data_IF_317953627657
#
_entry.id   IF_317953627657
#
_cell.length_a   1.000
_cell.length_b   1.000
_cell.length_c   1.000
_cell.angle_alpha   90.00
_cell.angle_beta   90.00
_cell.angle_gamma   90.00
#
_symmetry.space_group_name_H-M   'P 1'
#
loop_
_entity.id
_entity.type
_entity.pdbx_description
1 polymer ?
#
# COMPACT_ATOMS: atom_id res chain seq x y z
N UNK A 1 -2.05 13.62 -26.72
CA UNK A 1 -2.75 12.40 -26.71
C UNK A 1 -4.04 12.08 -27.09
N UNK A 2 -4.45 13.61 -26.38
CA UNK A 2 -6.07 13.49 -26.19
C UNK A 2 -6.77 14.06 -27.59
N UNK A 3 -6.25 15.36 -28.01
CA UNK A 3 -6.36 15.79 -29.73
C UNK A 3 -6.05 14.43 -30.33
N UNK A 4 -5.36 13.35 -30.31
CA UNK A 4 -4.70 12.60 -31.18
C UNK A 4 -5.79 11.56 -30.99
N UNK A 5 -6.51 11.01 -29.63
CA UNK A 5 -7.59 10.01 -29.52
C UNK A 5 -9.29 10.67 -29.83
N UNK A 6 -9.15 11.79 -29.67
CA UNK A 6 -10.59 12.47 -30.13
C UNK A 6 -10.15 12.68 -31.38
N UNK A 7 -9.61 12.77 -32.49
CA UNK A 7 -9.30 12.69 -33.56
C UNK A 7 -9.56 11.55 -34.21
N UNK A 8 -9.19 10.22 -33.51
CA UNK A 8 -9.08 9.15 -34.34
C UNK A 8 -10.07 8.23 -33.78
N UNK A 9 -10.99 8.94 -32.93
CA UNK A 9 -12.43 8.32 -32.42
C UNK A 9 -13.37 9.20 -33.71
N UNK A 10 -13.06 10.47 -33.86
CA UNK A 10 -13.56 11.13 -35.60
C UNK A 10 -13.76 10.72 -36.27
N UNK A 11 -12.53 9.72 -36.65
CA UNK A 11 -12.18 9.02 -37.83
C UNK A 11 -12.86 7.41 -38.25
N UNK A 12 -12.67 7.19 -37.10
CA UNK A 12 -13.62 6.08 -36.39
C UNK A 12 -15.31 5.80 -36.68
N UNK A 13 -15.43 7.09 -36.12
CA UNK A 13 -16.90 6.97 -36.54
C UNK A 13 -17.65 7.84 -37.60
N UNK A 14 -16.77 8.58 -38.47
CA UNK A 14 -16.49 8.34 -39.69
C UNK A 14 -16.66 7.34 -40.96
N UNK A 15 -15.67 6.36 -40.40
CA UNK A 15 -15.50 4.94 -41.22
C UNK A 15 -16.79 3.82 -40.93
N UNK A 16 -17.41 4.22 -39.58
CA UNK A 16 -18.51 3.24 -39.26
C UNK A 16 -19.68 3.92 -40.11
N UNK A 17 -20.11 5.16 -39.74
CA UNK A 17 -20.79 5.78 -40.67
C UNK A 17 -20.78 5.54 -42.35
N UNK A 18 -19.59 5.43 -42.88
CA UNK A 18 -19.77 5.14 -44.35
C UNK A 18 -20.15 3.52 -44.56
N UNK A 19 -19.59 2.82 -43.54
CA UNK A 19 -19.46 1.26 -43.68
C UNK A 19 -21.06 1.16 -43.29
N UNK A 20 -21.56 1.80 -42.23
CA UNK A 20 -23.32 1.53 -41.95
C UNK A 20 -24.16 1.92 -43.65
N UNK A 21 -24.01 2.94 -44.12
CA UNK A 21 -24.53 3.89 -45.04
C UNK A 21 -24.85 2.68 -46.49
N UNK A 22 -23.25 1.76 -46.29
CA UNK A 22 -23.08 0.45 -47.13
C UNK A 22 -24.40 -0.31 -46.64
N UNK A 23 -24.89 -0.80 -45.88
CA UNK A 23 -25.63 -1.67 -45.13
C UNK A 23 -27.22 -1.42 -45.43
N UNK A 24 -27.45 0.18 -44.98
CA UNK A 24 -28.31 -0.11 -44.93
C UNK A 24 -29.22 0.26 -46.59
N UNK A 25 -28.38 0.79 -47.22
CA UNK A 25 -28.84 1.05 -48.86
C UNK A 25 -28.71 0.04 -49.89
N UNK A 26 -29.66 -1.02 -49.66
CA UNK A 26 -30.03 -2.21 -50.08
C UNK A 26 -30.85 -2.26 -51.09
N UNK A 27 -31.80 -0.78 -51.18
CA UNK A 27 -33.13 -0.44 -51.87
C UNK A 27 -33.08 0.44 -52.68
N UNK A 28 -31.83 1.13 -53.20
CA UNK A 28 -31.70 2.31 -53.77
C UNK A 28 -30.41 2.78 -54.64
N UNK A 29 -30.46 2.90 -55.56
CA UNK A 29 -29.15 3.00 -56.65
C UNK A 29 -27.80 2.79 -56.40
N UNK A 30 -27.12 2.04 -56.22
CA UNK A 30 -25.64 1.75 -56.64
C UNK A 30 -25.22 2.42 -57.43
N UNK A 31 -24.54 3.66 -56.92
CA UNK A 31 -23.22 3.79 -57.69
C UNK A 31 -22.27 3.88 -57.22
N UNK A 32 -22.04 2.77 -56.17
CA UNK A 32 -20.12 2.68 -56.20
C UNK A 32 -19.34 3.46 -56.99
N UNK A 33 -19.13 4.78 -56.54
CA UNK A 33 -18.01 5.45 -56.84
C UNK A 33 -16.50 5.17 -56.14
N UNK A 34 -15.87 4.99 -57.40
CA UNK A 34 -14.33 4.28 -56.52
C UNK A 34 -13.56 5.04 -55.68
N UNK A 35 -13.88 6.34 -56.17
CA UNK A 35 -13.75 7.16 -54.98
C UNK A 35 -13.76 7.46 -54.27
N UNK A 36 -15.14 6.94 -53.58
CA UNK A 36 -15.51 6.59 -51.85
C UNK A 36 -15.15 5.18 -51.34
N UNK A 37 -14.02 4.10 -52.38
CA UNK A 37 -13.55 3.33 -51.78
C UNK A 37 -12.07 3.61 -51.56
N UNK A 38 -11.94 4.08 -52.66
CA UNK A 38 -9.92 4.90 -52.58
C UNK A 38 -10.36 5.48 -51.10
N UNK A 39 -11.14 7.05 -50.53
CA UNK A 39 -11.38 7.69 -49.58
C UNK A 39 -11.17 7.12 -48.60
N UNK A 40 -12.27 5.62 -48.53
CA UNK A 40 -12.29 4.60 -47.12
C UNK A 40 -11.00 3.95 -46.65
N UNK A 41 -10.57 3.50 -48.32
CA UNK A 41 -8.92 2.99 -47.98
C UNK A 41 -7.90 4.31 -47.30
N UNK A 42 -8.32 5.08 -47.90
CA UNK A 42 -6.87 6.37 -47.02
C UNK A 42 -7.17 6.79 -45.77
N UNK A 43 -8.59 6.74 -45.57
CA UNK A 43 -9.05 6.96 -44.07
C UNK A 43 -8.64 6.03 -43.15
N UNK A 44 -8.64 4.47 -43.79
CA UNK A 44 -7.99 3.32 -43.43
C UNK A 44 -6.60 3.41 -43.08
N UNK A 45 -5.79 4.17 -44.17
CA UNK A 45 -4.27 4.16 -43.83
C UNK A 45 -3.72 5.41 -42.69
N UNK A 46 -4.82 6.15 -42.59
CA UNK A 46 -4.47 7.41 -42.24
C UNK A 46 -4.88 6.98 -40.43
N UNK A 47 -6.07 6.20 -40.19
CA UNK A 47 -5.75 5.45 -38.85
C UNK A 47 -5.26 4.43 -38.21
N UNK A 48 -4.58 3.96 -39.23
CA UNK A 48 -3.48 3.20 -39.18
C UNK A 48 -2.23 3.54 -38.88
N UNK A 49 -1.18 4.76 -39.47
CA UNK A 49 -0.70 5.45 -39.11
C UNK A 49 -0.86 6.72 -37.97
N UNK A 50 -2.04 6.72 -37.74
CA UNK A 50 -2.22 7.45 -36.44
C UNK A 50 -2.52 6.63 -35.24
N UNK A 51 -2.49 5.40 -35.42
CA UNK A 51 -2.54 4.68 -34.48
C UNK A 51 -0.99 3.93 -33.94
N UNK A 52 -0.22 4.15 -35.00
CA UNK A 52 0.95 4.20 -34.99
C UNK A 52 2.26 5.13 -34.62
N UNK A 53 1.79 6.41 -34.32
CA UNK A 53 2.13 7.50 -34.38
C UNK A 53 1.75 7.73 -32.23
N UNK A 54 0.26 6.82 -31.82
CA UNK A 54 0.30 6.60 -30.79
C UNK A 54 0.99 5.85 -29.92
N UNK A 55 0.82 4.80 -30.77
CA UNK A 55 2.00 3.70 -29.75
C UNK A 55 3.48 4.12 -30.19
N UNK A 56 3.77 4.80 -30.80
CA UNK A 56 5.56 5.40 -31.13
C UNK A 56 5.53 6.62 -30.23
N UNK A 57 4.30 7.38 -29.81
CA UNK A 57 4.26 8.31 -28.71
C UNK A 57 4.20 7.73 -27.29
N UNK A 58 3.37 6.89 -27.05
CA UNK A 58 3.92 5.64 -25.92
C UNK A 58 4.85 5.48 -25.54
N UNK A 59 5.58 4.92 -26.49
CA UNK A 59 6.82 4.89 -26.30
C UNK A 59 7.72 5.91 -25.69
N UNK A 60 7.97 7.06 -25.98
CA UNK A 60 8.23 8.50 -25.84
C UNK A 60 8.06 9.06 -24.87
N UNK A 61 7.13 8.32 -23.94
CA UNK A 61 6.78 8.17 -22.50
C UNK A 61 7.47 7.49 -21.76
N UNK A 62 7.96 6.33 -22.13
CA UNK A 62 8.86 4.92 -21.64
C UNK A 62 10.41 5.36 -21.78
N UNK A 63 10.40 5.98 -22.43
CA UNK A 63 12.16 6.61 -22.97
C UNK A 63 12.27 7.24 -21.81
N UNK A 64 13.68 7.16 -20.98
CA UNK A 64 14.17 7.82 -19.83
C UNK A 64 14.69 8.91 -20.60
N UNK A 65 15.39 8.89 -21.65
CA UNK A 65 15.82 10.11 -22.71
C UNK A 65 15.02 11.29 -23.01
N UNK A 66 13.73 10.82 -22.85
CA UNK A 66 12.68 12.19 -23.81
C UNK A 66 12.85 12.98 -22.44
N UNK A 67 12.35 14.21 -23.52
CA UNK A 67 12.35 15.62 -23.08
C UNK A 67 11.33 15.86 -21.51
N UNK A 68 10.97 15.17 -21.70
CA UNK A 68 9.33 15.04 -20.81
C UNK A 68 10.07 14.34 -19.41
N UNK A 69 10.66 13.30 -19.38
CA UNK A 69 11.55 13.53 -17.86
C UNK A 69 12.74 14.52 -17.55
N UNK A 70 13.29 15.64 -18.47
CA UNK A 70 14.06 16.62 -18.47
C UNK A 70 14.03 17.58 -17.72
N UNK A 71 12.61 18.14 -17.33
CA UNK A 71 11.89 18.95 -16.71
C UNK A 71 12.20 18.92 -15.04
N UNK A 72 12.74 18.54 -14.24
CA UNK A 72 13.02 18.35 -12.91
C UNK A 72 14.75 17.76 -12.59
N UNK A 73 15.24 17.98 -13.59
CA UNK A 73 17.16 18.11 -13.28
C UNK A 73 17.75 19.60 -13.61
N UNK A 74 16.57 20.41 -13.44
CA UNK A 74 17.78 21.44 -13.51
C UNK A 74 17.11 22.67 -12.24
N UNK A 75 17.14 22.22 -10.64
CA UNK A 75 16.67 23.06 -9.35
C UNK A 75 17.61 22.54 -8.57
N UNK A 76 18.38 21.04 -8.78
CA UNK A 76 19.89 20.83 -8.05
C UNK A 76 21.39 21.52 -8.62
N UNK A 77 21.72 22.59 -8.12
CA UNK A 77 23.04 23.07 -8.43
C UNK A 77 23.21 24.36 -8.90
N UNK A 78 23.73 25.11 -7.85
CA UNK A 78 24.70 26.02 -7.64
C UNK A 78 24.93 26.04 -6.19
N UNK A 79 26.03 26.05 -5.89
CA UNK A 79 27.02 26.18 -5.05
C UNK A 79 27.11 27.23 -4.57
N UNK A 80 27.68 27.85 -3.37
CA UNK A 80 28.25 28.66 -2.91
C UNK A 80 29.66 28.36 -1.81
N UNK A 81 30.23 27.35 -2.52
CA UNK A 81 31.62 26.90 -1.53
C UNK A 81 31.91 28.66 -1.45
N UNK A 82 32.11 29.47 -0.02
CA UNK A 82 33.45 30.01 0.14
C UNK A 82 34.13 29.71 1.70
N UNK A 83 34.97 29.46 1.40
CA UNK A 83 36.13 29.08 2.20
C UNK A 83 36.25 30.30 3.26
N UNK A 84 36.65 30.50 4.21
CA UNK A 84 37.55 30.88 5.06
C UNK A 84 37.91 30.46 6.50
N UNK A 85 39.44 29.96 6.70
CA UNK A 85 39.93 29.24 7.16
C UNK A 85 40.59 29.81 9.02
N UNK A 86 40.02 29.38 10.04
CA UNK A 86 41.29 29.76 10.97
C UNK A 86 41.71 31.07 11.06
N UNK A 87 41.87 31.35 12.74
CA UNK A 87 42.51 31.23 13.93
C UNK A 87 41.66 32.64 14.66
N UNK A 88 41.98 31.89 16.09
CA UNK A 88 42.06 33.08 17.17
C UNK A 88 41.35 32.19 18.06
N UNK A 89 42.28 31.22 19.11
CA UNK A 89 43.54 31.44 20.09
C UNK A 89 42.55 32.65 21.43
N UNK A 90 42.54 31.85 22.53
CA UNK A 90 42.32 32.49 23.84
C UNK A 90 41.60 33.61 23.91
N UNK A 91 41.00 33.98 25.23
CA UNK A 91 40.46 34.64 26.29
C UNK A 91 40.11 33.48 27.97
N UNK A 92 41.01 34.09 28.35
CA UNK A 92 41.43 32.79 29.42
C UNK A 92 40.26 33.38 31.04
N UNK A 93 38.88 34.73 30.58
CA UNK A 93 38.81 35.07 31.48
C UNK A 93 36.84 34.93 31.19
N UNK A 94 36.32 34.02 31.96
CA UNK A 94 35.03 33.91 32.03
C UNK A 94 34.85 32.64 33.39
N UNK A 95 35.61 32.42 34.09
CA UNK A 95 35.94 31.39 35.51
C UNK A 95 35.68 32.51 36.63
N UNK A 96 34.41 33.10 37.10
CA UNK A 96 33.62 33.70 37.67
C UNK A 96 32.21 33.57 38.25
N UNK A 97 31.92 33.43 39.09
CA UNK A 97 30.52 33.38 38.87
C UNK A 97 29.66 31.97 38.96
N UNK A 98 29.80 31.01 39.15
CA UNK A 98 29.05 30.17 39.35
C UNK A 98 29.13 29.07 40.39
N UNK A 99 30.08 29.55 41.95
CA UNK A 99 29.88 28.49 42.79
C UNK A 99 29.27 29.09 43.86
N UNK A 100 27.69 29.44 43.75
CA UNK A 100 27.35 29.28 45.03
C UNK A 100 25.49 29.32 44.44
N UNK A 101 25.29 27.90 43.34
CA UNK A 101 24.34 27.48 43.86
C UNK A 101 24.15 25.90 43.49
N UNK A 102 24.33 25.04 44.76
CA UNK A 102 24.28 23.88 44.49
C UNK A 102 22.66 23.53 43.61
N UNK A 103 22.62 23.69 42.61
CA UNK A 103 21.30 23.06 42.30
C UNK A 103 20.63 21.63 42.28
N UNK A 104 19.55 21.51 43.15
CA UNK A 104 19.36 20.49 43.57
C UNK A 104 19.30 19.15 42.67
N UNK A 105 20.55 18.45 42.51
CA UNK A 105 20.29 17.23 41.19
C UNK A 105 19.65 16.27 41.42
N UNK A 106 18.13 16.76 41.92
CA UNK A 106 16.95 16.11 42.46
C UNK A 106 16.19 16.41 40.96
N UNK A 107 16.22 17.79 40.49
CA UNK A 107 15.73 17.92 39.56
C UNK A 107 16.01 17.64 37.80
N UNK A 108 17.07 16.86 37.87
CA UNK A 108 17.33 16.37 36.59
C UNK A 108 16.38 14.95 36.94
N UNK A 109 15.94 14.11 37.73
CA UNK A 109 14.61 13.12 37.79
C UNK A 109 13.81 13.49 36.99
N UNK A 110 13.16 14.71 36.48
CA UNK A 110 12.06 14.94 35.93
C UNK A 110 12.80 14.07 34.30
N UNK A 111 13.76 14.28 33.78
CA UNK A 111 14.25 13.35 32.46
C UNK A 111 14.01 12.17 32.90
N UNK A 112 13.95 11.34 33.94
CA UNK A 112 13.68 9.71 33.97
C UNK A 112 12.12 9.49 33.78
N UNK A 113 11.16 9.79 33.10
CA UNK A 113 9.69 9.40 32.87
C UNK A 113 10.36 7.87 31.91
N UNK A 114 11.17 7.03 31.99
CA UNK A 114 11.92 5.75 32.17
C UNK A 114 10.78 5.07 33.45
N UNK A 115 9.93 4.55 33.13
CA UNK A 115 9.18 3.55 34.27
C UNK A 115 10.50 2.94 34.94
N UNK A 116 9.84 2.45 36.37
CA UNK A 116 11.13 2.21 37.06
C UNK A 116 11.54 0.60 36.24
N UNK A 117 12.94 0.38 35.62
CA UNK A 117 13.02 -0.61 34.79
C UNK A 117 12.65 -1.96 35.44
N UNK A 118 13.13 -1.58 36.63
CA UNK A 118 12.55 -3.19 37.99
C UNK A 118 11.31 -3.70 37.70
N UNK A 119 9.66 -2.90 36.96
CA UNK A 119 9.15 -2.91 37.02
C UNK A 119 8.68 -3.74 35.54
N UNK A 120 9.83 -4.02 34.56
CA UNK A 120 9.40 -4.36 33.18
C UNK A 120 10.53 -5.89 33.04
N UNK A 121 9.99 -6.72 33.24
CA UNK A 121 11.08 -7.82 33.85
C UNK A 121 11.79 -8.44 31.94
N UNK A 122 10.45 -8.31 31.24
CA UNK A 122 10.20 -8.77 29.82
C UNK A 122 11.02 -7.53 29.14
N UNK A 123 11.30 -6.14 29.74
CA UNK A 123 12.41 -5.59 28.90
C UNK A 123 13.84 -5.74 29.12
N UNK A 124 13.98 -5.99 30.48
CA UNK A 124 15.12 -6.68 31.33
C UNK A 124 15.71 -7.95 30.57
N UNK A 125 14.74 -9.17 30.10
CA UNK A 125 15.66 -10.16 29.51
C UNK A 125 15.81 -9.90 28.22
N UNK A 126 15.23 -8.61 27.61
CA UNK A 126 15.46 -8.21 26.05
C UNK A 126 16.61 -7.34 26.24
N UNK A 127 17.24 -6.80 26.87
CA UNK A 127 18.32 -6.15 27.04
C UNK A 127 19.41 -6.93 27.33
N UNK A 128 19.32 -8.32 28.45
CA UNK A 128 20.25 -9.19 28.44
C UNK A 128 20.50 -9.73 27.30
N UNK A 129 19.46 -10.57 26.37
CA UNK A 129 19.68 -10.98 25.04
C UNK A 129 20.53 -10.38 24.08
N UNK A 130 20.46 -8.69 23.82
CA UNK A 130 20.67 -7.45 23.22
C UNK A 130 22.79 -7.37 23.84
N UNK A 131 22.94 -7.77 25.18
CA UNK A 131 24.35 -7.66 25.17
C UNK A 131 24.58 -9.05 24.80
N UNK A 132 23.97 -10.16 24.72
CA UNK A 132 24.73 -11.81 25.12
C UNK A 132 24.74 -12.22 23.10
N UNK A 133 23.88 -11.25 22.70
CA UNK A 133 23.81 -11.93 21.47
C UNK A 133 24.38 -10.51 20.21
N UNK A 134 24.94 -9.58 20.92
CA UNK A 134 25.52 -8.14 20.52
C UNK A 134 24.98 -7.64 19.51
N UNK A 135 23.60 -7.43 19.63
CA UNK A 135 22.35 -7.09 18.84
C UNK A 135 21.29 -7.46 18.65
N UNK A 136 20.32 -7.34 18.29
CA UNK A 136 18.67 -7.72 17.98
C UNK A 136 18.22 -7.85 16.39
N UNK A 137 18.32 -9.37 16.02
CA UNK A 137 18.04 -9.19 14.98
C UNK A 137 17.19 -8.25 14.25
N UNK A 138 17.07 -7.15 12.92
CA UNK A 138 16.04 -6.19 12.64
C UNK A 138 16.13 -6.00 11.54
N UNK A 139 15.04 -5.80 10.91
CA UNK A 139 15.11 -5.66 9.08
C UNK A 139 15.41 -4.42 9.08
N UNK A 140 14.46 -3.43 9.41
CA UNK A 140 15.38 -1.60 8.96
C UNK A 140 15.11 -0.91 10.57
N UNK A 141 15.85 0.05 10.89
CA UNK A 141 15.62 1.03 11.84
C UNK A 141 14.50 1.97 11.64
N UNK A 142 13.41 1.91 12.40
CA UNK A 142 12.59 3.08 12.86
C UNK A 142 11.99 3.32 14.10
N UNK A 143 13.69 3.87 14.90
CA UNK A 143 13.58 4.19 16.17
C UNK A 143 12.70 5.56 16.33
N UNK A 144 12.78 6.66 14.88
CA UNK A 144 12.11 7.68 15.08
C UNK A 144 11.40 8.03 14.62
N UNK A 145 10.40 6.78 14.00
CA UNK A 145 9.04 6.58 13.44
C UNK A 145 7.83 6.06 14.90
N UNK A 146 8.56 4.97 15.83
CA UNK A 146 8.14 5.22 17.02
C UNK A 146 8.45 5.57 18.30
N UNK A 147 8.95 6.92 17.88
CA UNK A 147 9.25 7.80 19.13
C UNK A 147 10.22 6.86 20.34
N UNK A 148 11.56 5.91 19.66
CA UNK A 148 12.38 5.35 20.64
C UNK A 148 13.12 6.44 20.93
N UNK A 149 13.75 6.58 22.36
CA UNK A 149 15.14 7.46 22.45
C UNK A 149 16.65 7.09 21.86
N UNK A 150 16.55 5.63 21.67
CA UNK A 150 17.27 5.48 21.44
C UNK A 150 17.24 3.94 20.14
N UNK A 151 18.80 3.75 19.11
CA UNK A 151 18.17 2.17 18.18
C UNK A 151 18.21 0.74 19.28
N UNK A 152 18.87 0.98 20.95
CA UNK A 152 19.37 0.13 21.37
C UNK A 152 17.63 0.00 22.01
N UNK A 153 16.94 0.56 22.51
CA UNK A 153 15.70 0.67 22.88
C UNK A 153 14.76 -0.16 21.96
N UNK A 154 14.76 0.44 20.55
CA UNK A 154 13.65 0.00 19.58
C UNK A 154 14.38 -0.99 19.91
N UNK A 155 15.68 -2.11 19.31
CA UNK A 155 15.61 -3.66 19.10
C UNK A 155 15.07 -4.25 20.29
N UNK A 156 15.17 -4.07 21.59
CA UNK A 156 14.99 -4.28 23.10
C UNK A 156 13.27 -4.78 22.50
N UNK A 157 12.81 -3.40 22.51
CA UNK A 157 11.26 -3.35 22.52
C UNK A 157 10.75 -4.08 21.39
N UNK A 158 11.09 -4.37 20.20
CA UNK A 158 11.47 -5.04 19.00
C UNK A 158 11.23 -6.41 19.49
N UNK A 159 12.34 -7.03 20.29
CA UNK A 159 11.84 -8.49 20.76
C UNK A 159 10.61 -8.48 21.88
N UNK A 160 10.61 -7.83 22.64
CA UNK A 160 9.50 -7.98 23.39
C UNK A 160 8.08 -8.23 22.26
N UNK A 161 8.18 -7.23 21.42
CA UNK A 161 6.72 -7.17 20.66
C UNK A 161 6.78 -8.80 19.63
N UNK A 162 7.70 -9.15 19.27
CA UNK A 162 7.68 -10.51 19.01
C UNK A 162 7.29 -11.24 19.75
N UNK A 163 7.65 -11.66 21.21
CA UNK A 163 7.18 -12.31 21.85
C UNK A 163 5.82 -11.95 21.92
N UNK A 164 5.20 -10.92 22.55
CA UNK A 164 3.95 -10.70 22.51
C UNK A 164 3.19 -11.34 21.42
N UNK A 165 3.26 -11.33 20.42
CA UNK A 165 2.52 -11.45 18.68
C UNK A 165 2.44 -12.84 18.81
N UNK A 166 3.83 -13.85 19.32
CA UNK A 166 3.95 -15.12 19.13
C UNK A 166 3.22 -15.75 20.47
N UNK A 167 2.59 -15.14 21.68
CA UNK A 167 1.98 -15.84 22.79
C UNK A 167 0.48 -15.30 22.13
N UNK A 168 0.15 -14.16 21.59
CA UNK A 168 -1.23 -14.00 21.65
C UNK A 168 -1.79 -14.39 20.23
N UNK A 169 -0.47 -14.70 18.85
CA UNK A 169 -0.89 -16.13 17.87
C UNK A 169 -0.80 -17.44 18.30
N UNK A 170 -0.86 -17.69 19.43
CA UNK A 170 -0.96 -19.30 19.56
C UNK A 170 -2.00 -19.70 20.06
N UNK A 171 -2.76 -18.53 20.16
CA UNK A 171 -4.40 -18.99 20.59
C UNK A 171 -5.34 -19.12 18.84
N UNK A 172 -5.72 -20.37 18.73
CA UNK A 172 -6.72 -20.41 17.02
C UNK A 172 -7.68 -19.09 16.76
N UNK A 173 -8.20 -18.25 18.40
CA UNK A 173 -9.46 -17.67 18.21
C UNK A 173 -8.89 -16.38 17.49
N UNK A 174 -7.46 -16.22 17.76
CA UNK A 174 -6.88 -14.64 17.61
C UNK A 174 -6.29 -14.75 16.18
N UNK A 175 -5.09 -16.20 15.87
CA UNK A 175 -5.77 -16.19 14.49
C UNK A 175 -7.01 -16.12 13.83
N UNK A 176 -7.55 -16.49 13.74
CA UNK A 176 -9.52 -16.30 12.74
C UNK A 176 -9.34 -14.96 12.76
N UNK A 177 -9.36 -14.44 14.13
CA UNK A 177 -10.21 -12.80 14.35
C UNK A 177 -9.08 -12.42 13.26
N UNK A 178 -7.95 -12.39 13.56
CA UNK A 178 -6.75 -11.64 12.83
C UNK A 178 -7.45 -11.76 11.38
N UNK A 179 -7.04 -12.75 10.80
CA UNK A 179 -7.37 -13.31 9.18
C UNK A 179 -8.99 -12.46 9.03
N UNK A 180 -9.83 -12.43 9.86
CA UNK A 180 -10.94 -12.48 9.42
C UNK A 180 -11.53 -10.88 9.46
N UNK A 181 -10.60 -9.93 10.90
CA UNK A 181 -10.65 -8.71 10.43
C UNK A 181 -9.48 -8.02 9.29
N UNK A 182 -8.32 -8.71 9.39
CA UNK A 182 -7.82 -7.74 8.10
C UNK A 182 -8.49 -7.93 6.78
N UNK A 183 -9.39 -9.17 6.19
CA UNK A 183 -9.96 -8.87 5.30
C UNK A 183 -11.27 -8.10 5.41
N UNK A 184 -11.85 -8.03 6.33
CA UNK A 184 -12.86 -6.91 6.65
C UNK A 184 -12.35 -5.42 6.63
N UNK A 185 -11.15 -5.43 7.34
CA UNK A 185 -10.53 -3.81 6.80
C UNK A 185 -10.49 -3.40 5.27
N UNK A 186 -9.68 -4.16 4.96
CA UNK A 186 -9.33 -4.01 2.90
C UNK A 186 -10.84 -4.32 2.71
N UNK A 187 -11.64 -5.09 2.70
CA UNK A 187 -12.76 -4.45 1.77
C UNK A 187 -13.44 -3.19 2.09
N UNK A 188 -13.81 -2.99 2.92
CA UNK A 188 -14.32 -2.00 3.47
C UNK A 188 -14.17 -0.55 3.10
N UNK A 189 -11.87 -0.36 3.33
CA UNK A 189 -11.63 0.24 2.43
C UNK A 189 -12.10 0.26 1.06
N UNK A 190 -12.15 -0.77 0.22
CA UNK A 190 -12.17 -1.07 -1.34
C UNK A 190 -13.83 -0.59 -1.68
N UNK A 191 -14.75 -0.82 -0.52
CA UNK A 191 -16.32 -0.38 -1.07
C UNK A 191 -16.44 0.76 -0.47
N UNK A 192 -15.72 1.26 -0.10
CA UNK A 192 -15.04 3.30 0.57
C UNK A 192 -14.82 4.00 -0.12
N UNK A 193 -14.03 3.47 -1.39
CA UNK A 193 -13.43 3.55 -2.72
C UNK A 193 -14.20 3.57 -4.17
N UNK A 194 -15.32 2.75 -3.78
CA UNK A 194 -16.23 2.64 -4.83
C UNK A 194 -16.16 1.51 -6.22
N UNK A 195 -15.35 0.40 -5.23
CA UNK A 195 -14.51 -0.51 -5.94
C UNK A 195 -15.28 -1.76 -5.70
N UNK A 196 -15.48 -2.49 -6.13
CA UNK A 196 -15.89 -4.55 -6.10
C UNK A 196 -14.63 -4.76 -5.30
N UNK A 197 -15.41 -5.21 -4.07
CA UNK A 197 -14.41 -6.30 -3.68
C UNK A 197 -13.87 -7.58 -3.99
N UNK A 198 -15.10 -8.23 -4.66
CA UNK A 198 -14.68 -9.64 -4.66
C UNK A 198 -13.80 -10.48 -5.37
N UNK A 199 -13.13 -9.58 -6.37
CA UNK A 199 -11.58 -10.47 -6.86
C UNK A 199 -10.56 -10.58 -6.30
N UNK A 200 -10.72 -9.37 -5.09
CA UNK A 200 -9.81 -8.95 -3.71
C UNK A 200 -10.10 -10.37 -2.71
N UNK A 201 -11.13 -10.74 -2.42
CA UNK A 201 -11.53 -11.81 -1.15
C UNK A 201 -11.27 -13.37 -1.96
N UNK A 202 -11.05 -13.45 -3.12
CA UNK A 202 -11.16 -14.23 -3.92
C UNK A 202 -9.49 -14.38 -3.70
N UNK A 203 -8.59 -13.61 -3.79
CA UNK A 203 -6.78 -13.27 -4.13
C UNK A 203 -6.65 -13.53 -2.55
N UNK A 204 -7.38 -12.97 -1.79
CA UNK A 204 -7.04 -13.02 0.10
C UNK A 204 -7.64 -14.38 0.23
N UNK A 205 -8.34 -14.76 0.08
CA UNK A 205 -8.66 -16.63 0.53
C UNK A 205 -7.60 -17.18 -0.12
N UNK A 206 -6.91 -17.16 -1.24
CA UNK A 206 -6.04 -17.91 -2.16
C UNK A 206 -4.56 -17.93 -0.97
N UNK A 207 -3.79 -16.45 -0.49
CA UNK A 207 -3.25 -16.59 0.28
C UNK A 207 -3.55 -17.12 1.72
N UNK A 208 -4.33 -17.24 2.21
CA UNK A 208 -5.02 -17.87 3.04
C UNK A 208 -4.22 -19.12 3.65
N UNK A 209 -5.26 -19.62 2.40
CA UNK A 209 -5.12 -21.06 2.20
C UNK A 209 -3.64 -21.88 1.93
N UNK A 210 -3.23 -20.89 1.26
CA UNK A 210 -1.14 -20.80 1.31
C UNK A 210 -0.49 -21.21 2.08
N UNK A 211 -0.96 -20.09 3.22
CA UNK A 211 -0.04 -20.34 4.75
C UNK A 211 -0.54 -21.03 5.60
N UNK A 212 -2.07 -21.73 5.14
CA UNK A 212 -2.09 -23.46 6.18
C UNK A 212 -1.45 -24.47 5.76
N UNK A 213 -1.08 -24.15 4.65
CA UNK A 213 -0.12 -25.90 4.08
C UNK A 213 1.16 -25.39 4.85
N UNK A 214 1.36 -26.39 5.95
CA UNK A 214 2.64 -26.39 6.34
C UNK A 214 4.06 -26.69 5.58
N UNK A 215 4.23 -27.48 4.18
CA UNK A 215 4.78 -27.62 3.63
C UNK A 215 5.34 -26.26 3.07
N UNK A 216 4.92 -25.36 2.39
CA UNK A 216 5.19 -23.74 1.84
C UNK A 216 5.73 -23.23 2.70
N UNK A 217 5.90 -23.45 4.03
CA UNK A 217 6.54 -22.73 5.18
C UNK A 217 8.08 -22.73 4.91
N UNK A 218 8.95 -23.40 4.41
CA UNK A 218 9.80 -23.91 4.24
C UNK A 218 10.44 -22.99 2.96
N UNK A 219 9.75 -22.44 2.36
CA UNK A 219 9.90 -21.90 0.90
C UNK A 219 9.52 -19.90 1.05
N UNK A 220 8.64 -19.69 2.32
CA UNK A 220 8.32 -18.60 2.87
C UNK A 220 9.57 -18.49 3.30
N UNK A 221 9.94 -18.87 4.05
CA UNK A 221 11.28 -18.76 5.08
C UNK A 221 12.59 -18.53 4.12
N UNK A 222 12.91 -19.04 2.89
CA UNK A 222 13.84 -18.80 1.97
C UNK A 222 13.46 -17.28 1.35
N UNK A 223 12.39 -17.13 1.05
CA UNK A 223 11.75 -16.01 0.39
C UNK A 223 11.77 -14.99 1.11
N UNK A 224 11.53 -15.15 2.34
CA UNK A 224 11.70 -14.14 3.22
C UNK A 224 12.94 -13.55 3.58
N UNK A 225 13.95 -14.60 3.96
CA UNK A 225 15.56 -14.66 4.26
C UNK A 225 15.83 -13.27 2.78
N UNK A 226 16.05 -13.62 1.80
CA UNK A 226 16.46 -12.87 0.81
C UNK A 226 15.86 -11.21 1.04
N UNK A 227 15.29 -10.95 1.85
CA UNK A 227 14.39 -9.57 1.77
C UNK A 227 14.80 -8.99 3.16
N UNK A 228 15.90 -9.70 4.15
CA UNK A 228 16.22 -9.08 5.11
C UNK A 228 14.82 -9.65 6.63
N UNK A 229 14.13 -10.57 6.43
CA UNK A 229 13.27 -10.45 7.35
C UNK A 229 13.86 -11.73 8.42
N UNK A 230 14.79 -11.52 8.94
CA UNK A 230 15.21 -12.64 9.62
C UNK A 230 14.49 -13.37 11.10
N UNK A 231 13.35 -12.71 11.23
CA UNK A 231 11.93 -13.54 11.83
C UNK A 231 10.84 -13.33 11.28
N UNK A 232 10.44 -14.45 11.09
CA UNK A 232 9.12 -14.69 10.67
C UNK A 232 7.96 -14.73 11.85
N UNK A 233 7.43 -13.33 11.98
CA UNK A 233 6.73 -12.93 12.91
C UNK A 233 5.58 -12.02 12.39
N UNK A 234 4.15 -12.47 12.72
CA UNK A 234 3.14 -11.13 12.29
C UNK A 234 3.42 -9.68 12.18
N UNK A 235 4.54 -8.87 13.41
CA UNK A 235 4.90 -7.62 13.34
C UNK A 235 5.67 -7.86 11.72
N UNK A 236 7.39 -8.51 11.68
CA UNK A 236 7.65 -8.06 11.12
C UNK A 236 7.60 -8.16 9.41
N UNK A 237 6.67 -9.41 9.17
CA UNK A 237 5.92 -9.46 7.92
C UNK A 237 5.01 -8.36 7.50
N UNK A 238 3.84 -8.37 8.27
CA UNK A 238 2.50 -7.82 7.96
C UNK A 238 2.76 -6.41 8.29
N UNK A 239 3.13 -5.96 9.11
CA UNK A 239 3.36 -4.34 10.22
C UNK A 239 4.70 -3.91 9.17
N UNK A 240 5.83 -4.80 9.68
CA UNK A 240 7.25 -3.84 8.55
C UNK A 240 7.54 -3.98 7.27
N UNK A 241 7.32 -5.43 6.96
CA UNK A 241 7.42 -5.27 5.40
C UNK A 241 6.29 -5.16 4.54
N UNK A 242 5.11 -5.45 4.96
CA UNK A 242 3.64 -4.69 4.07
C UNK A 242 3.27 -3.35 4.56
N UNK A 243 3.08 -3.25 5.57
CA UNK A 243 2.30 -1.90 5.98
C UNK A 243 3.42 -0.75 5.68
N UNK A 244 4.18 -0.99 6.49
CA UNK A 244 5.37 0.26 6.52
C UNK A 244 6.21 0.52 5.53
N UNK A 245 6.41 -0.65 4.58
CA UNK A 245 6.86 -0.11 2.94
C UNK A 245 5.94 0.11 2.56
N UNK A 246 4.75 0.19 2.46
CA UNK A 246 4.01 0.59 1.33
C UNK A 246 3.70 2.14 1.80
N UNK A 247 3.53 2.70 3.50
CA UNK A 247 3.61 3.64 3.38
C UNK A 247 5.44 4.59 3.30
N UNK A 248 6.29 3.81 3.40
CA UNK A 248 7.54 4.27 2.96
C UNK A 248 7.63 4.75 1.36
N UNK A 249 6.94 3.97 0.50
CA UNK A 249 7.06 4.16 -0.76
C UNK A 249 5.92 4.62 -1.73
N UNK A 250 4.88 5.43 -0.41
CA UNK A 250 3.84 6.35 -0.74
C UNK A 250 4.05 7.94 -0.31
N UNK A 251 4.76 8.20 0.54
CA UNK A 251 5.86 9.14 0.86
C UNK A 251 6.73 9.76 -0.16
N UNK A 252 7.45 8.60 -0.53
CA UNK A 252 8.04 8.74 -1.80
C UNK A 252 8.33 7.87 -3.19
N UNK A 253 7.01 8.49 -3.57
CA UNK A 253 6.48 7.91 -5.02
C UNK A 253 7.40 7.93 -6.56
N UNK A 254 7.65 6.81 -7.04
CA UNK A 254 8.22 6.48 -8.15
C UNK A 254 7.52 7.82 -9.16
N UNK A 255 8.90 8.04 -9.84
CA UNK A 255 8.79 9.56 -10.15
C UNK A 255 7.34 9.51 -12.00
N UNK A 256 7.50 8.19 -11.85
CA UNK A 256 6.16 7.99 -13.21
C UNK A 256 4.72 7.98 -12.58
N UNK A 257 5.12 7.58 -11.28
CA UNK A 257 3.34 7.87 -10.53
C UNK A 257 3.47 9.73 -9.82
N UNK A 258 4.20 10.40 -9.45
CA UNK A 258 4.04 11.90 -9.35
C UNK A 258 3.97 12.23 -10.45
N UNK A 259 4.65 12.25 -11.66
CA UNK A 259 4.51 12.95 -13.01
C UNK A 259 3.02 12.90 -13.24
N UNK A 260 2.00 11.72 -13.54
CA UNK A 260 1.12 11.73 -13.76
C UNK A 260 -0.38 12.26 -12.97
N UNK A 261 -0.08 11.91 -11.63
CA UNK A 261 -1.09 12.99 -10.84
C UNK A 261 -0.22 14.30 -10.49
N UNK A 262 0.57 14.92 -10.81
CA UNK A 262 0.82 16.32 -10.88
C UNK A 262 0.70 16.77 -12.23
N UNK A 263 0.44 16.43 -13.08
CA UNK A 263 -0.17 17.12 -14.00
C UNK A 263 -1.86 17.57 -14.25
N UNK A 264 -1.62 18.67 -14.14
CA UNK A 264 -2.90 19.50 -14.10
C UNK A 264 -4.08 19.39 -15.44
N UNK A 265 -3.41 18.96 -16.55
CA UNK A 265 -4.07 19.07 -18.04
C UNK A 265 -4.97 17.57 -17.98
N UNK A 266 -4.69 16.75 -17.18
CA UNK A 266 -5.30 15.06 -17.12
C UNK A 266 -6.61 14.92 -16.33
N UNK A 267 -7.46 14.83 -16.81
CA UNK A 267 -8.59 14.34 -15.87
C UNK A 267 -8.71 13.68 -14.64
N UNK A 268 -9.27 13.49 -13.44
CA UNK A 268 -9.31 12.78 -12.48
C UNK A 268 -9.55 11.63 -12.81
N UNK A 269 -10.04 10.63 -13.27
CA UNK A 269 -10.98 9.29 -14.13
C UNK A 269 -9.21 9.07 -14.80
N UNK A 270 -8.95 9.75 -15.44
CA UNK A 270 -7.69 9.43 -16.85
C UNK A 270 -6.12 9.00 -15.78
N UNK A 271 -6.25 9.86 -14.83
CA UNK A 271 -4.90 10.01 -13.45
C UNK A 271 -5.27 8.80 -12.93
N UNK A 272 -6.22 7.96 -12.60
CA UNK A 272 -6.25 6.92 -11.45
C UNK A 272 -6.56 5.77 -12.23
N UNK A 273 -7.01 5.76 -14.12
CA UNK A 273 -6.73 4.38 -14.49
C UNK A 273 -5.34 5.01 -14.95
N UNK A 274 -4.10 5.89 -15.31
CA UNK A 274 -2.92 5.90 -16.03
C UNK A 274 -2.36 5.07 -14.51
N UNK A 275 -2.37 5.74 -13.18
CA UNK A 275 -1.61 5.48 -11.79
C UNK A 275 -1.75 3.55 -11.60
N UNK A 276 -3.57 3.07 -11.84
CA UNK A 276 -3.34 2.00 -12.26
C UNK A 276 -2.83 0.61 -12.96
N UNK A 277 -2.98 1.34 -14.27
CA UNK A 277 -2.45 0.74 -15.23
C UNK A 277 -0.81 0.94 -14.71
N UNK A 278 0.04 1.64 -14.30
CA UNK A 278 1.59 1.83 -13.86
C UNK A 278 2.17 0.89 -13.38
N UNK A 279 0.63 0.79 -11.67
CA UNK A 279 1.02 0.14 -10.84
C UNK A 279 0.46 -1.40 -10.80
N UNK A 280 -0.05 -1.88 -11.66
CA UNK A 280 -0.18 -3.38 -12.62
C UNK A 280 0.95 -3.55 -13.12
N UNK A 281 1.62 -2.76 -13.76
CA UNK A 281 2.42 -3.64 -14.88
C UNK A 281 4.05 -3.33 -13.90
N UNK A 282 3.98 -2.36 -12.80
CA UNK A 282 5.20 -2.61 -11.58
C UNK A 282 5.43 -3.92 -11.19
N UNK A 283 3.89 -4.36 -10.65
CA UNK A 283 3.74 -5.20 -10.15
C UNK A 283 3.91 -7.02 -11.11
N UNK A 284 3.39 -6.70 -12.17
CA UNK A 284 3.56 -7.78 -12.90
C UNK A 284 5.12 -8.17 -13.08
N UNK A 285 6.24 -6.79 -13.59
CA UNK A 285 7.25 -6.94 -13.61
C UNK A 285 7.97 -7.68 -12.54
N UNK A 286 7.47 -6.88 -11.51
CA UNK A 286 8.23 -7.37 -9.83
C UNK A 286 7.88 -9.20 -9.76
N UNK A 287 6.85 -9.81 -10.29
CA UNK A 287 6.21 -10.77 -10.52
C UNK A 287 7.01 -11.68 -11.25
N UNK A 288 7.62 -11.00 -12.56
CA UNK A 288 8.71 -11.61 -13.65
C UNK A 288 10.05 -12.40 -12.65
N UNK A 289 9.95 -11.53 -11.93
CA UNK A 289 11.57 -11.80 -11.11
C UNK A 289 11.11 -12.46 -9.93
N UNK A 290 10.32 -13.27 -9.59
CA UNK A 290 10.65 -14.04 -8.51
C UNK A 290 11.31 -14.97 -9.07
N UNK A 291 11.98 -16.07 -7.81
CA UNK A 291 12.64 -17.39 -8.04
C UNK A 291 11.39 -17.49 -8.07
N UNK A 292 10.62 -17.72 -7.31
CA UNK A 292 9.35 -18.78 -7.19
C UNK A 292 8.06 -18.07 -7.49
N UNK A 293 7.48 -19.06 -8.68
CA UNK A 293 5.78 -17.91 -9.44
C UNK A 293 4.72 -18.22 -8.49
N UNK A 294 4.49 -19.09 -7.80
CA UNK A 294 4.07 -19.85 -6.73
C UNK A 294 4.14 -19.52 -5.36
N UNK A 295 5.30 -18.50 -4.94
CA UNK A 295 5.53 -18.02 -3.58
C UNK A 295 4.86 -16.97 -3.00
N UNK A 296 5.30 -16.99 -1.07
CA UNK A 296 4.45 -15.78 -0.91
C UNK A 296 3.82 -14.68 -1.53
N UNK A 297 5.11 -14.12 -2.58
CA UNK A 297 4.94 -12.78 -2.84
C UNK A 297 4.44 -12.72 -3.91
N UNK A 298 4.46 -14.02 -4.78
CA UNK A 298 3.23 -14.04 -5.77
C UNK A 298 1.39 -14.22 -5.64
N UNK A 299 1.37 -14.34 -4.31
CA UNK A 299 0.24 -14.28 -3.58
C UNK A 299 -0.28 -12.98 -3.22
N UNK A 300 0.87 -12.54 -2.38
CA UNK A 300 0.74 -11.15 -1.78
C UNK A 300 0.58 -9.97 -3.07
N UNK A 301 1.65 -9.77 -4.29
CA UNK A 301 1.19 -9.12 -5.15
C UNK A 301 -0.22 -9.26 -5.70
N UNK A 302 -0.42 -10.58 -6.30
CA UNK A 302 -2.31 -10.44 -6.48
C UNK A 302 -3.00 -9.75 -5.70
N UNK A 303 -3.18 -9.97 -3.92
CA UNK A 303 -3.81 -9.14 -3.34
C UNK A 303 -3.65 -7.54 -4.06
N UNK A 304 -2.51 -7.71 -3.82
CA UNK A 304 -1.65 -5.40 -3.52
C UNK A 304 -2.52 -5.00 -5.00
N UNK A 305 -2.34 -6.00 -6.25
CA UNK A 305 -2.80 -5.24 -7.32
C UNK A 305 -4.40 -4.98 -7.70
N UNK A 306 -5.33 -5.24 -6.29
CA UNK A 306 -6.39 -4.35 -6.18
C UNK A 306 -6.24 -3.14 -4.99
N UNK A 307 -5.21 -3.52 -3.99
CA UNK A 307 -4.98 -2.72 -2.73
C UNK A 307 -4.35 -1.58 -3.13
N UNK A 308 -2.87 -1.69 -4.26
CA UNK A 308 -2.22 -0.77 -4.15
C UNK A 308 -2.79 0.60 -4.88
N UNK A 309 -3.57 0.07 -6.11
CA UNK A 309 -3.83 1.26 -6.76
C UNK A 309 -4.65 2.56 -6.41
N UNK A 310 -5.48 1.92 -5.10
CA UNK A 310 -6.55 2.40 -4.23
C UNK A 310 -5.98 3.27 -3.36
N UNK A 311 -5.07 2.62 -2.90
CA UNK A 311 -4.25 3.43 -1.77
C UNK A 311 -3.51 4.32 -2.43
N UNK A 312 -2.35 4.39 -3.59
CA UNK A 312 -2.19 5.20 -4.57
C UNK A 312 -2.69 6.34 -4.85
N UNK A 313 -4.09 6.40 -5.50
CA UNK A 313 -5.01 6.97 -5.63
C UNK A 313 -5.44 7.88 -4.10
N UNK A 314 -5.70 6.90 -3.46
CA UNK A 314 -6.20 7.75 -1.97
C UNK A 314 -5.55 8.31 -1.34
N UNK A 315 -4.06 8.75 -1.51
CA UNK A 315 -3.00 9.21 -0.66
C UNK A 315 -2.33 10.33 -2.07
N UNK A 316 -2.09 10.17 -3.07
CA UNK A 316 -1.75 11.02 -4.08
C UNK A 316 -2.97 12.06 -5.41
N UNK A 317 -3.81 11.02 -5.14
CA UNK A 317 -5.15 11.73 -5.81
C UNK A 317 -5.93 12.79 -5.06
N UNK A 318 -6.73 13.43 -6.42
CA UNK A 318 -7.42 14.61 -6.02
C UNK A 318 -8.77 13.92 -5.37
N UNK A 319 -9.47 12.83 -5.13
CA UNK A 319 -10.31 13.09 -4.65
C UNK A 319 -10.27 13.13 -2.53
N UNK A 320 -10.90 14.14 -2.53
CA UNK A 320 -10.52 14.41 -0.75
C UNK A 320 -11.31 13.50 0.29
N UNK A 321 -12.00 12.86 0.03
CA UNK A 321 -12.79 11.97 1.12
C UNK A 321 -12.18 10.60 1.10
N UNK A 322 -11.40 9.79 -0.15
CA UNK A 322 -10.73 9.03 -0.34
C UNK A 322 -9.16 9.37 0.40
N UNK A 323 -8.85 10.56 0.50
CA UNK A 323 -7.47 10.77 0.29
C UNK A 323 -7.57 11.18 2.17
N UNK A 324 -9.14 11.52 3.16
CA UNK A 324 -9.44 11.62 4.48
C UNK A 324 -9.33 10.47 4.85
N UNK A 325 -9.72 9.54 4.18
CA UNK A 325 -9.96 7.97 5.09
C UNK A 325 -8.50 7.21 4.69
N UNK A 326 -7.82 7.15 3.50
CA UNK A 326 -6.44 6.72 3.74
C UNK A 326 -5.46 7.06 4.55
N UNK A 327 -5.70 8.88 4.69
CA UNK A 327 -5.28 9.52 5.43
C UNK A 327 -5.50 9.08 7.70
N UNK A 328 -6.44 9.23 7.69
CA UNK A 328 -6.95 8.29 8.70
C UNK A 328 -6.65 7.39 9.20
N UNK A 329 -6.65 5.85 8.30
CA UNK A 329 -6.16 4.34 8.12
C UNK A 329 -4.68 4.31 8.88
N UNK A 330 -3.76 5.80 7.39
CA UNK A 330 -2.42 5.70 8.08
C UNK A 330 -1.95 5.93 9.18
N UNK A 331 -2.61 7.08 9.87
CA UNK A 331 -2.57 7.70 11.46
C UNK A 331 -2.82 6.67 12.24
N UNK A 332 -3.85 5.81 12.06
CA UNK A 332 -4.55 4.83 13.10
C UNK A 332 -3.04 3.59 13.47
N UNK A 333 -2.60 2.99 11.68
CA UNK A 333 -1.30 2.33 12.08
C UNK A 333 -0.41 2.50 12.33
N UNK A 334 -0.18 3.81 12.49
CA UNK A 334 0.89 5.03 13.20
C UNK A 334 0.97 5.36 14.00
N UNK A 335 0.00 5.72 14.56
CA UNK A 335 -0.72 5.95 16.39
C UNK A 335 0.14 4.36 17.05
N UNK A 336 -1.10 3.32 16.12
CA UNK A 336 -0.89 1.89 16.92
C UNK A 336 0.58 1.41 16.89
N UNK A 337 1.42 1.43 16.05
CA UNK A 337 2.81 1.25 16.65
C UNK A 337 3.66 2.22 17.20
N UNK A 338 3.48 3.43 17.42
CA UNK A 338 4.03 4.47 18.40
C UNK A 338 3.24 3.65 19.82
N UNK A 339 2.40 3.59 20.42
CA UNK A 339 1.26 2.85 21.07
C UNK A 339 2.10 1.52 21.53
N UNK A 340 2.37 0.60 20.85
CA UNK A 340 2.79 -0.58 20.97
C UNK A 340 4.42 -0.46 21.63
N UNK A 341 4.94 0.46 21.23
CA UNK A 341 6.49 0.84 21.58
C UNK A 341 6.52 1.94 22.59
N UNK A 342 5.45 2.52 22.98
CA UNK A 342 5.47 3.06 24.26
C UNK A 342 5.66 2.92 26.08
N UNK A 343 6.69 2.50 26.68
CA UNK A 343 6.70 2.35 27.83
C UNK A 343 5.48 2.22 28.91
N UNK A 344 4.62 3.24 28.98
CA UNK A 344 3.42 3.40 29.80
C UNK A 344 2.39 2.23 29.15
N UNK A 345 2.66 1.55 27.92
CA UNK A 345 1.25 0.64 27.81
C UNK A 345 2.20 -0.25 27.61
N UNK A 346 3.51 -0.76 28.16
CA UNK A 346 4.54 -1.79 28.06
C UNK A 346 4.29 -2.87 29.37
N UNK A 347 3.49 -2.15 30.22
CA UNK A 347 3.31 -2.91 31.32
C UNK A 347 2.84 -4.68 31.98
N UNK A 348 3.47 -5.43 32.98
CA UNK A 348 2.91 -7.02 33.43
C UNK A 348 1.77 -8.04 32.51
N UNK A 349 1.04 -7.48 31.91
CA UNK A 349 0.36 -8.40 31.02
C UNK A 349 0.14 -7.35 29.61
N UNK A 350 1.62 -7.26 28.94
CA UNK A 350 2.14 -6.77 27.42
C UNK A 350 1.31 -7.38 26.42
N UNK A 351 1.37 -8.70 26.31
CA UNK A 351 0.10 -9.39 24.89
C UNK A 351 -0.78 -8.80 25.07
N UNK A 352 -1.32 -9.24 26.70
CA UNK A 352 -3.24 -8.74 26.43
C UNK A 352 -3.42 -7.34 26.09
N UNK A 353 -2.57 -6.51 26.89
CA UNK A 353 -2.32 -5.10 26.57
C UNK A 353 -2.34 -3.99 24.79
N UNK A 354 -1.20 -5.36 24.06
CA UNK A 354 -1.11 -5.22 22.81
C UNK A 354 -2.54 -5.88 22.20
N UNK A 355 -3.17 -6.69 22.39
CA UNK A 355 -4.04 -7.45 21.29
C UNK A 355 -5.46 -6.31 21.85
N UNK A 356 -5.45 -5.77 23.48
CA UNK A 356 -7.30 -4.79 23.38
C UNK A 356 -6.53 -3.72 22.67
N UNK A 357 -5.16 -2.65 22.68
CA UNK A 357 -4.95 -1.91 21.77
C UNK A 357 -5.40 -2.68 20.48
N UNK A 358 -4.76 -3.36 19.61
CA UNK A 358 -5.15 -3.39 18.44
C UNK A 358 -6.67 -3.70 18.29
N UNK A 359 -7.88 -4.23 18.91
CA UNK A 359 -8.93 -4.49 19.03
C UNK A 359 -9.99 -3.18 19.06
N UNK A 360 -9.06 -1.90 19.56
CA UNK A 360 -9.58 -0.92 19.79
C UNK A 360 -9.10 -0.18 18.80
N UNK A 361 -8.32 -0.20 17.74
CA UNK A 361 -7.82 0.24 16.60
C UNK A 361 -8.55 0.16 15.62
N UNK A 362 -8.73 -1.08 15.31
CA UNK A 362 -9.79 -1.80 14.32
C UNK A 362 -11.04 -1.41 14.47
N UNK A 363 -11.50 -1.55 16.26
CA UNK A 363 -13.09 -0.93 16.22
C UNK A 363 -13.07 0.36 16.15
N UNK A 364 -11.95 1.48 16.03
CA UNK A 364 -12.07 2.45 16.16
C UNK A 364 -12.32 2.74 14.42
N UNK A 365 -11.27 2.00 13.30
CA UNK A 365 -11.30 2.32 12.34
C UNK A 365 -12.70 1.86 11.58
N UNK A 366 -13.34 0.83 11.73
CA UNK A 366 -14.76 0.30 11.65
C UNK A 366 -15.67 1.24 11.67
N UNK A 367 -15.58 2.47 13.21
CA UNK A 367 -16.54 3.01 13.21
C UNK A 367 -16.48 3.99 11.92
N UNK A 368 -15.59 5.17 12.04
CA UNK A 368 -15.06 5.81 11.53
C UNK A 368 -15.48 5.32 9.53
N UNK A 369 -14.89 4.37 9.04
CA UNK A 369 -15.66 4.28 8.04
C UNK A 369 -17.13 3.75 7.68
N UNK A 370 -17.74 3.49 8.80
CA UNK A 370 -19.38 3.31 8.71
C UNK A 370 -19.96 4.45 8.66
N UNK A 371 -19.38 5.58 9.52
CA UNK A 371 -20.41 6.70 9.85
C UNK A 371 -19.86 7.96 8.60
N UNK A 372 -18.67 7.35 7.72
CA UNK A 372 -18.84 8.66 6.70
C UNK A 372 -19.77 8.79 5.89
N UNK A 373 -20.51 10.13 5.79
CA UNK A 373 -21.84 10.60 4.99
C UNK A 373 -21.45 10.13 3.73
N UNK A 374 -21.75 9.09 3.25
CA UNK A 374 -22.20 8.64 1.69
C UNK A 374 -22.33 9.39 0.81
N UNK A 375 -21.46 9.93 -0.17
CA UNK A 375 -22.02 11.01 -0.77
C UNK A 375 -22.46 10.64 -1.84
N UNK A 376 -24.56 10.75 -2.39
CA UNK A 376 -24.68 9.99 -3.08
C UNK A 376 -24.51 10.30 -4.79
N UNK A 377 -23.28 9.78 -4.83
CA UNK A 377 -22.90 9.69 -6.57
C UNK A 377 -24.74 9.39 -7.43
N UNK A 378 -25.49 10.68 -8.34
CA UNK A 378 -26.42 9.72 -8.88
C UNK A 378 -26.11 9.27 -9.79
N UNK A 379 -25.77 7.45 -9.59
CA UNK A 379 -26.19 6.27 -10.23
C UNK A 379 -27.46 6.16 -10.05
N UNK A 380 -28.54 6.17 -10.96
CA UNK A 380 -29.67 5.98 -11.11
C UNK A 380 -29.96 4.15 -11.29
N UNK A 381 -30.52 3.49 -10.19
CA UNK A 381 -31.67 2.15 -10.61
C UNK A 381 -30.81 1.54 -11.18
N UNK A 382 -30.67 0.08 -9.84
CA UNK A 382 -30.45 -1.34 -10.17
C UNK A 382 -30.14 -2.24 -9.09
N UNK A 383 -31.20 -1.88 -7.50
CA UNK A 383 -31.17 -2.91 -6.88
C UNK A 383 -31.53 -3.92 -6.79
N UNK A 384 -30.97 -4.81 -7.01
CA UNK A 384 -31.49 -6.40 -6.82
C UNK A 384 -30.45 -6.86 -5.80
N UNK A 385 -31.60 -6.87 -4.51
CA UNK A 385 -30.98 -7.93 -2.97
C UNK A 385 -30.75 -8.84 -3.91
N UNK A 386 -28.86 -8.97 -3.06
CA UNK A 386 -28.42 -10.47 -3.18
C UNK A 386 -28.95 -11.05 -1.54
N UNK A 387 -29.54 -12.42 -1.91
CA UNK A 387 -29.99 -12.94 -0.70
C UNK A 387 -28.73 -13.90 -0.96
N UNK A 388 -28.02 -14.53 0.12
CA UNK A 388 -27.38 -15.36 0.17
C UNK A 388 -27.81 -17.11 0.18
N UNK A 389 -27.43 -17.28 -1.07
CA UNK A 389 -27.54 -18.87 -1.70
C UNK A 389 -26.84 -19.45 -0.96
N UNK A 390 -26.06 -19.93 0.37
CA UNK A 390 -25.60 -20.86 1.03
C UNK A 390 -26.88 -22.02 1.70
N UNK A 391 -27.45 -22.67 1.28
CA UNK A 391 -27.94 -23.99 2.00
C UNK A 391 -29.34 -24.77 1.38
N UNK A 392 -28.76 -25.29 0.03
CA UNK A 392 -29.34 -26.30 -0.31
C UNK A 392 -28.44 -27.22 -1.30
N UNK A 393 -27.60 -28.13 -0.40
CA UNK A 393 -27.29 -29.57 -0.91
C UNK A 393 -26.62 -30.36 0.11
N UNK A 394 -27.79 -31.10 0.69
CA UNK A 394 -28.30 -32.09 1.66
C UNK A 394 -29.60 -32.15 1.60
N UNK A 395 -29.72 -33.04 0.54
CA UNK A 395 -31.16 -33.63 0.20
C UNK A 395 -31.82 -34.52 -1.00
N UNK A 396 -30.69 -34.58 -1.17
CA UNK A 396 -30.77 -35.45 -2.35
C UNK A 396 -30.10 -36.82 -2.41
N UNK A 397 -29.40 -37.77 -1.20
CA UNK A 397 -29.46 -39.10 -1.10
C UNK A 397 -30.03 -39.68 0.31
N UNK A 398 -31.00 -40.05 0.13
CA UNK A 398 -31.51 -40.15 0.84
C UNK A 398 -33.20 -40.90 0.76
N UNK A 399 -33.67 -42.09 0.17
CA UNK A 399 -34.56 -42.35 -0.27
C UNK A 399 -34.82 -43.17 -1.43
N UNK A 400 -34.49 -44.35 -1.52
CA UNK A 400 -34.25 -45.54 -2.45
C UNK A 400 -34.21 -46.76 -1.71
N UNK A 401 -35.14 -47.23 -0.89
CA UNK A 401 -34.87 -48.87 -0.38
C UNK A 401 -36.21 -48.96 0.57
N UNK A 402 -37.17 -50.06 -0.35
CA UNK A 402 -38.16 -50.26 0.28
C UNK A 402 -39.28 -50.49 -0.93
N UNK A 403 -39.73 -52.32 -1.22
CA UNK A 403 -40.24 -53.32 -1.74
C UNK A 403 -39.57 -53.49 -3.19
N UNK A 404 -39.28 -54.50 -3.21
CA UNK A 404 -39.38 -55.97 -3.29
C UNK A 404 -38.10 -56.88 -3.29
#
# INVERSE_FOLDING_TARGET
MEAIETAINFWEDALEGYRNLSKENRGALAVTTAEEAEFTRDLQNLLDAAYKIQSDSELLFLDQRSVLFRADSSVAGRSTISRRTRSSWSSRDSFVSAQDEIADLRDLDEFNDIPDLDSLPLYQAAVQKYEENNGIPYRCLRSDMVRCSSDEEYQCKLHCIRLAFKWLLSEPSNQSWLVETGRQVLADLMINAEKDPRDFLIAYEDMIQYLAEQSNWKDIEDEMNERDVRALTFFDIALDLILMDAFDDLDSPPACVSSVVGNRWLSNGFKEAALSTALCSLLKAKRRMLQNPSGFMSHFYTISEHISPLMAWGFLGTNENLKETCKYFRNQVIGFLQDMFSFDKMSLQFSFGVWILFEKQVSRWQRAVKHQPRTRSRVSAGRREFTPLISERKKAAGGALSST
#
